data_IF_332909956540
#
_entry.id   IF_332909956540
#
_cell.length_a   1.000
_cell.length_b   1.000
_cell.length_c   1.000
_cell.angle_alpha   90.00
_cell.angle_beta   90.00
_cell.angle_gamma   90.00
#
_symmetry.space_group_name_H-M   'P 1'
#
loop_
_entity.id
_entity.type
_entity.pdbx_description
1 polymer ?
#
# COMPACT_ATOMS: atom_id res chain seq x y z
N UNK A 1 -13.46 0.23 -8.15
CA UNK A 1 -13.91 0.89 -6.77
C UNK A 1 -15.51 1.19 -6.71
N UNK A 2 -15.98 1.69 -5.30
CA UNK A 2 -17.33 1.72 -4.79
C UNK A 2 -17.82 2.94 -5.96
N UNK A 3 -18.57 2.92 -6.36
CA UNK A 3 -19.05 4.31 -6.96
C UNK A 3 -19.49 5.73 -6.35
N UNK A 4 -19.54 5.71 -5.24
CA UNK A 4 -19.49 7.12 -3.73
C UNK A 4 -18.10 7.15 -3.13
N UNK A 5 -17.07 7.74 -4.02
CA UNK A 5 -16.24 8.25 -3.42
C UNK A 5 -16.01 8.10 -2.11
N UNK A 6 -16.94 8.44 -1.23
CA UNK A 6 -16.77 8.83 0.12
C UNK A 6 -16.99 7.19 1.03
N UNK A 7 -16.99 6.22 0.19
CA UNK A 7 -17.71 4.86 0.88
C UNK A 7 -16.56 4.44 1.31
N UNK A 8 -15.91 4.12 2.47
CA UNK A 8 -14.70 3.53 3.22
C UNK A 8 -14.37 2.45 2.05
N UNK A 9 -13.25 2.21 1.32
CA UNK A 9 -12.51 1.38 0.96
C UNK A 9 -11.54 0.19 2.22
N UNK A 10 -11.47 -1.42 2.25
CA UNK A 10 -11.04 -2.05 2.68
C UNK A 10 -10.06 -2.85 1.92
N UNK A 11 -8.82 -2.87 2.20
CA UNK A 11 -7.50 -3.67 1.85
C UNK A 11 -7.39 -4.08 2.80
N UNK A 12 -6.31 -5.53 2.39
CA UNK A 12 -5.55 -6.10 2.97
C UNK A 12 -4.21 -5.86 2.90
N UNK A 13 -2.72 -5.68 3.38
CA UNK A 13 -1.60 -6.61 3.34
C UNK A 13 -2.00 -8.59 3.42
N UNK A 14 -1.03 -9.01 2.05
CA UNK A 14 -0.66 -10.52 2.33
C UNK A 14 0.36 -10.60 2.60
N UNK A 15 0.75 -11.78 3.31
CA UNK A 15 1.66 -12.20 3.72
C UNK A 15 2.65 -12.31 2.55
N UNK A 16 4.02 -11.66 2.46
CA UNK A 16 5.11 -11.73 1.20
C UNK A 16 6.28 -12.35 1.98
N UNK A 17 6.17 -12.05 3.12
CA UNK A 17 7.72 -12.74 4.31
C UNK A 17 8.21 -11.29 4.43
N UNK A 18 8.28 -9.96 4.30
CA UNK A 18 8.76 -8.98 4.73
C UNK A 18 9.04 -8.74 5.92
N UNK A 19 7.93 -9.11 6.62
CA UNK A 19 7.94 -8.97 7.89
C UNK A 19 7.54 -9.82 8.99
N UNK A 20 8.50 -11.37 8.49
CA UNK A 20 8.52 -12.38 8.75
C UNK A 20 7.51 -13.00 9.10
N UNK A 21 6.29 -12.79 8.56
CA UNK A 21 5.21 -13.58 8.63
C UNK A 21 4.99 -15.15 8.35
N UNK A 22 6.25 -15.54 7.46
CA UNK A 22 6.13 -16.36 6.73
C UNK A 22 7.05 -17.34 7.44
N UNK A 23 8.32 -16.67 8.63
CA UNK A 23 9.72 -17.41 8.39
C UNK A 23 8.83 -18.79 9.61
N UNK A 24 7.70 -19.18 10.03
CA UNK A 24 7.36 -20.39 10.80
C UNK A 24 7.10 -21.55 9.82
N UNK A 25 6.69 -21.22 8.57
CA UNK A 25 6.59 -22.22 7.72
C UNK A 25 7.90 -22.79 6.50
N UNK A 26 7.82 -23.83 6.95
CA UNK A 26 9.00 -24.89 5.84
C UNK A 26 9.02 -25.17 4.28
N UNK A 27 10.24 -24.41 3.73
CA UNK A 27 9.95 -24.83 2.13
C UNK A 27 9.33 -23.41 1.30
N UNK A 28 10.08 -22.49 0.34
CA UNK A 28 9.93 -21.54 -0.65
C UNK A 28 8.54 -21.54 -1.23
N UNK A 29 8.32 -22.71 -1.62
CA UNK A 29 7.15 -23.50 -2.00
C UNK A 29 5.75 -23.15 -1.50
N UNK A 30 6.14 -23.59 -0.09
CA UNK A 30 4.86 -24.08 1.18
C UNK A 30 4.51 -22.44 1.37
N UNK A 31 5.14 -20.98 1.37
CA UNK A 31 5.30 -19.88 1.90
C UNK A 31 4.78 -19.58 0.82
N UNK A 32 5.02 -19.45 -0.32
CA UNK A 32 4.05 -18.90 -1.02
C UNK A 32 2.62 -19.76 -1.85
N UNK A 33 2.71 -21.04 -1.92
CA UNK A 33 1.32 -21.75 -1.05
C UNK A 33 0.39 -20.84 -0.34
N UNK A 34 0.96 -20.49 0.99
CA UNK A 34 0.04 -19.87 2.33
C UNK A 34 -0.12 -18.02 1.31
N UNK A 35 0.48 -17.49 1.10
CA UNK A 35 0.24 -15.95 0.32
C UNK A 35 -0.12 -16.31 -0.68
N UNK A 36 -0.57 -17.17 -1.66
CA UNK A 36 -1.79 -17.49 -2.70
C UNK A 36 -2.93 -17.30 -1.64
N UNK A 37 -2.90 -18.39 -0.97
CA UNK A 37 -4.15 -18.97 -0.09
C UNK A 37 -4.85 -17.25 0.41
N UNK A 38 -4.05 -16.98 1.53
CA UNK A 38 -4.52 -16.04 1.58
C UNK A 38 -5.13 -15.02 1.21
N UNK A 39 -4.37 -14.68 -0.25
CA UNK A 39 -4.64 -13.62 -1.00
C UNK A 39 -6.25 -14.27 -1.63
N UNK A 40 -6.70 -15.31 -1.99
CA UNK A 40 -7.70 -15.68 -2.55
C UNK A 40 -8.55 -15.92 -1.60
N UNK A 41 -8.31 -16.50 -0.05
CA UNK A 41 -9.37 -15.96 1.38
C UNK A 41 -9.77 -14.23 1.87
N UNK A 42 -8.83 -13.40 1.13
CA UNK A 42 -9.09 -12.32 1.18
C UNK A 42 -10.72 -11.55 0.31
N UNK A 43 -9.96 -12.33 -1.01
CA UNK A 43 -11.12 -12.30 -1.90
C UNK A 43 -12.42 -12.96 -1.60
N UNK A 44 -12.30 -13.87 -1.02
CA UNK A 44 -13.96 -14.70 -0.74
C UNK A 44 -14.52 -13.64 0.53
N UNK A 45 -13.59 -13.17 1.36
CA UNK A 45 -14.24 -13.11 2.61
C UNK A 45 -14.47 -11.40 2.34
N UNK A 46 -14.53 -10.81 0.97
CA UNK A 46 -15.02 -9.98 -0.15
C UNK A 46 -14.16 -8.11 0.66
N UNK A 47 -13.20 -8.00 0.77
CA UNK A 47 -12.05 -7.33 0.79
C UNK A 47 -11.82 -6.70 -0.43
N UNK A 48 -12.03 -5.14 -0.57
CA UNK A 48 -11.92 -4.22 -1.94
C UNK A 48 -10.48 -4.53 -2.87
N UNK A 49 -9.43 -4.99 -1.62
CA UNK A 49 -8.06 -5.49 -2.56
C UNK A 49 -7.23 -5.81 -1.71
N UNK A 50 -6.17 -6.50 -1.88
CA UNK A 50 -4.72 -6.98 -1.74
C UNK A 50 -3.49 -6.16 -2.08
N UNK A 51 -2.64 -5.80 -0.96
CA UNK A 51 -0.93 -4.95 -1.37
C UNK A 51 -0.11 -6.31 -0.85
N UNK A 52 0.94 -5.70 -1.29
CA UNK A 52 2.25 -6.40 -1.42
C UNK A 52 3.15 -5.04 -0.83
N UNK A 53 4.43 -5.12 0.14
CA UNK A 53 5.66 -4.20 -0.07
C UNK A 53 6.42 -4.46 -1.64
N UNK A 54 7.07 -3.18 -1.38
CA UNK A 54 8.26 -3.78 -2.49
C UNK A 54 9.48 -3.71 -1.66
N UNK A 55 9.85 -4.57 -1.21
CA UNK A 55 11.40 -4.76 0.01
C UNK A 55 11.97 -5.99 -0.62
N UNK A 56 13.17 -6.07 -0.52
CA UNK A 56 14.08 -7.03 -0.53
C UNK A 56 14.46 -8.36 0.48
N UNK A 57 14.64 -7.04 1.74
CA UNK A 57 15.13 -7.56 2.67
C UNK A 57 14.44 -7.48 3.94
N UNK A 58 14.13 -8.47 4.57
CA UNK A 58 13.09 -8.44 6.30
C UNK A 58 13.47 -7.81 7.33
N UNK A 59 12.57 -6.94 7.80
CA UNK A 59 12.35 -5.99 8.83
C UNK A 59 11.86 -6.78 10.83
N UNK A 60 12.27 -5.92 11.84
CA UNK A 60 12.61 -5.38 11.50
C UNK A 60 14.64 -5.00 11.35
N UNK A 61 14.85 -6.34 11.17
CA UNK A 61 16.14 -6.48 11.11
C UNK A 61 16.58 -7.38 9.71
N UNK A 62 17.12 -7.52 9.00
CA UNK A 62 17.95 -8.79 7.48
C UNK A 62 18.02 -9.61 8.32
N UNK A 63 17.05 -10.48 7.83
CA UNK A 63 17.20 -11.79 7.71
C UNK A 63 17.95 -12.70 6.90
N UNK A 64 18.14 -14.05 6.54
CA UNK A 64 17.98 -14.85 5.56
C UNK A 64 16.87 -16.08 5.70
N UNK A 65 15.36 -14.88 5.17
CA UNK A 65 14.07 -15.25 5.15
C UNK A 65 14.02 -15.27 4.11
N UNK A 66 12.81 -15.56 3.29
CA UNK A 66 12.16 -15.69 2.27
C UNK A 66 11.24 -14.33 2.18
N UNK A 67 11.58 -13.32 1.51
CA UNK A 67 10.81 -12.07 0.49
C UNK A 67 10.28 -12.21 -0.53
N UNK A 68 8.90 -12.45 -0.88
CA UNK A 68 8.71 -12.64 -2.48
C UNK A 68 8.72 -11.00 -3.50
N UNK A 69 9.27 -10.80 -4.16
CA UNK A 69 9.34 -9.65 -5.02
C UNK A 69 8.00 -9.23 -5.73
N UNK A 70 8.11 -7.73 -5.35
CA UNK A 70 6.83 -7.35 -5.40
C UNK A 70 5.72 -7.37 -6.64
N UNK A 71 6.38 -7.01 -7.80
CA UNK A 71 5.66 -7.29 -9.16
C UNK A 71 5.57 -9.07 -9.72
N UNK A 72 6.77 -9.98 -9.40
CA UNK A 72 5.99 -11.01 -10.32
C UNK A 72 5.18 -12.02 -8.80
N UNK A 73 4.99 -11.20 -7.65
CA UNK A 73 3.62 -11.61 -6.52
C UNK A 73 2.70 -11.20 -7.22
N UNK A 74 2.22 -9.81 -7.58
CA UNK A 74 1.21 -8.72 -7.85
C UNK A 74 0.67 -9.60 -9.38
N UNK A 75 1.50 -10.11 -10.47
CA UNK A 75 1.57 -10.85 -11.51
C UNK A 75 0.47 -12.29 -11.41
N UNK A 76 1.49 -13.10 -10.62
CA UNK A 76 1.08 -14.29 -9.87
C UNK A 76 -0.10 -14.24 -9.26
N UNK A 77 -0.82 -13.38 -8.14
CA UNK A 77 -1.81 -13.43 -7.36
C UNK A 77 -3.16 -13.02 -8.56
N UNK A 78 -2.85 -11.89 -9.27
CA UNK A 78 -3.53 -11.67 -10.30
C UNK A 78 -4.28 -13.03 -11.21
N UNK A 79 -3.17 -13.93 -11.70
CA UNK A 79 -3.74 -15.16 -11.98
C UNK A 79 -4.97 -16.29 -11.49
N UNK A 80 -4.61 -15.64 -10.02
CA UNK A 80 -5.11 -16.94 -8.97
C UNK A 80 -6.88 -16.13 -8.18
N UNK A 81 -6.61 -14.69 -8.57
CA UNK A 81 -8.25 -14.10 -7.92
C UNK A 81 -8.74 -13.79 -9.54
N UNK A 82 -9.77 -12.96 -9.30
CA UNK A 82 -10.91 -12.92 -10.38
C UNK A 82 -11.50 -11.09 -9.97
N UNK A 83 -11.64 -11.01 -9.27
CA UNK A 83 -12.29 -9.56 -9.03
C UNK A 83 -11.53 -8.73 -7.71
N UNK A 84 -11.06 -9.02 -6.57
CA UNK A 84 -10.07 -8.43 -6.11
C UNK A 84 -9.23 -7.38 -6.76
N UNK A 85 -9.14 -5.98 -6.33
CA UNK A 85 -8.48 -5.18 -6.47
C UNK A 85 -6.70 -5.33 -6.11
N UNK A 86 -6.00 -5.07 -6.95
CA UNK A 86 -3.54 -5.48 -6.44
C UNK A 86 -3.59 -4.41 -6.71
N UNK A 87 -2.26 -4.43 -5.68
CA UNK A 87 -1.67 -3.49 -5.61
C UNK A 87 -0.64 -3.32 -4.59
N UNK A 88 0.72 -2.48 -4.93
CA UNK A 88 1.54 -2.22 -3.65
C UNK A 88 1.65 -0.98 -2.96
N UNK A 89 1.92 -1.44 -1.70
CA UNK A 89 1.80 -0.09 -0.72
C UNK A 89 3.25 0.09 0.10
N UNK A 90 4.51 0.58 -0.51
CA UNK A 90 3.94 1.03 -2.17
C UNK A 90 5.38 0.96 -2.62
N UNK A 91 5.39 0.76 -4.10
CA UNK A 91 6.71 0.67 -4.70
C UNK A 91 7.67 1.69 -5.00
N UNK A 92 8.57 0.88 -4.26
CA UNK A 92 9.90 1.94 -4.62
C UNK A 92 10.28 3.04 -5.60
N UNK A 93 10.56 3.79 -5.73
CA UNK A 93 10.76 4.84 -7.06
C UNK A 93 11.75 4.51 -7.28
N UNK A 94 13.02 4.46 -6.48
CA UNK A 94 14.35 4.39 -7.02
C UNK A 94 14.36 3.01 -7.43
N UNK A 95 14.25 1.87 -7.48
CA UNK A 95 14.45 0.38 -7.76
C UNK A 95 13.94 0.11 -8.89
N UNK A 96 13.67 1.01 -10.07
CA UNK A 96 13.02 0.63 -11.45
C UNK A 96 13.08 1.72 -12.32
N UNK A 97 13.67 1.93 -13.78
CA UNK A 97 14.00 3.21 -14.29
C UNK A 97 12.36 2.94 -14.51
N UNK A 98 11.46 4.26 -14.66
CA UNK A 98 10.30 4.96 -14.52
C UNK A 98 9.74 4.22 -16.20
N UNK A 99 10.34 4.20 -17.25
CA UNK A 99 10.12 3.85 -18.29
C UNK A 99 9.65 2.26 -18.14
N UNK A 100 10.74 1.35 -17.89
CA UNK A 100 10.36 -0.15 -17.26
C UNK A 100 9.43 0.31 -16.41
N UNK A 101 9.02 0.59 -15.27
CA UNK A 101 7.89 0.92 -14.44
C UNK A 101 6.79 1.16 -15.29
N UNK A 102 6.44 1.81 -16.00
CA UNK A 102 5.84 2.04 -17.23
C UNK A 102 5.23 0.99 -18.19
N UNK A 103 5.89 0.04 -18.33
CA UNK A 103 5.80 -1.41 -19.35
C UNK A 103 5.26 -2.58 -18.15
N UNK A 104 5.97 -2.85 -17.06
CA UNK A 104 5.04 -3.25 -15.81
C UNK A 104 4.13 -3.55 -15.09
N UNK A 105 3.51 -1.82 -15.10
CA UNK A 105 1.98 -1.59 -14.55
C UNK A 105 1.58 -1.78 -15.66
N UNK A 106 2.22 -1.75 -16.49
CA UNK A 106 0.36 -1.37 -18.00
C UNK A 106 0.72 -3.09 -18.12
N UNK A 107 1.40 -3.98 -18.39
CA UNK A 107 1.53 -5.19 -18.15
C UNK A 107 0.61 -6.01 -17.40
N UNK A 108 1.21 -5.71 -16.21
CA UNK A 108 0.07 -6.36 -14.91
C UNK A 108 -1.53 -5.94 -14.77
N UNK A 109 -1.53 -4.62 -15.40
CA UNK A 109 -2.88 -4.20 -15.45
C UNK A 109 -3.77 -4.96 -16.33
N UNK A 110 -3.35 -5.22 -17.38
CA UNK A 110 -3.38 -6.18 -18.61
C UNK A 110 -3.96 -8.10 -17.94
N UNK A 111 -3.05 -8.53 -17.45
CA UNK A 111 -2.80 -9.99 -16.96
C UNK A 111 -3.80 -9.67 -16.24
N UNK A 112 -3.92 -8.60 -15.10
CA UNK A 112 -4.93 -8.58 -14.38
C UNK A 112 -6.50 -8.45 -14.51
N UNK A 113 -6.77 -8.39 -15.79
CA UNK A 113 -8.03 -8.00 -16.35
C UNK A 113 -8.34 -6.02 -15.55
N UNK A 114 -7.54 -5.47 -15.62
CA UNK A 114 -7.67 -3.92 -15.37
C UNK A 114 -8.10 -3.64 -13.98
N UNK A 115 -7.58 -4.05 -12.72
CA UNK A 115 -7.47 -4.49 -11.34
C UNK A 115 -6.36 -3.76 -10.56
N UNK A 116 -5.41 -3.38 -11.74
CA UNK A 116 -3.68 -2.61 -11.00
C UNK A 116 -4.35 -1.84 -10.08
N UNK A 117 -4.11 -1.35 -8.90
CA UNK A 117 -4.26 0.18 -8.11
C UNK A 117 -2.35 0.40 -8.18
N UNK A 118 -2.21 1.52 -8.46
CA UNK A 118 -0.55 1.54 -8.71
C UNK A 118 0.32 2.17 -8.03
N UNK A 119 0.30 1.77 -6.58
CA UNK A 119 1.07 2.28 -5.26
C UNK A 119 2.48 2.74 -5.57
N UNK A 120 3.04 3.81 -5.11
CA UNK A 120 4.15 4.51 -5.00
C UNK A 120 4.58 5.24 -4.25
N UNK A 121 6.37 5.69 -3.64
CA UNK A 121 6.66 6.65 -2.72
C UNK A 121 8.33 6.66 -2.98
N UNK A 122 8.39 7.27 -2.15
CA UNK A 122 10.33 8.04 -1.99
C UNK A 122 11.25 6.82 -1.44
N UNK A 123 10.95 5.49 -1.61
CA UNK A 123 11.90 4.83 -0.80
C UNK A 123 12.61 5.25 0.66
N UNK A 124 12.56 4.62 1.71
CA UNK A 124 13.51 4.73 2.99
C UNK A 124 14.30 3.64 3.34
N UNK A 125 14.49 2.46 3.00
CA UNK A 125 14.99 1.64 3.61
C UNK A 125 16.45 1.61 3.40
N UNK A 126 17.04 2.44 3.72
CA UNK A 126 18.60 2.38 3.16
C UNK A 126 19.19 0.94 3.03
N UNK A 127 19.24 0.36 4.21
CA UNK A 127 19.91 -1.33 3.69
C UNK A 127 20.08 -1.84 2.73
N UNK A 128 18.24 -1.75 2.01
CA UNK A 128 18.12 -2.51 0.61
C UNK A 128 18.85 -1.59 -0.60
N UNK A 129 19.13 -0.40 -0.65
CA UNK A 129 19.72 0.53 -1.42
C UNK A 129 21.29 -0.07 -1.68
N UNK A 130 21.65 -0.19 -0.35
CA UNK A 130 23.18 -0.69 -0.52
C UNK A 130 23.52 -2.01 -0.38
N UNK A 131 22.38 -2.91 -0.20
CA UNK A 131 22.54 -4.67 -0.44
C UNK A 131 21.83 -4.74 -1.92
N UNK A 132 21.59 -4.19 -2.91
CA UNK A 132 21.15 -4.23 -3.98
C UNK A 132 21.64 -3.12 -5.09
N UNK A 133 22.83 -2.26 -4.58
CA UNK A 133 23.93 -1.71 -5.22
C UNK A 133 22.89 -0.51 -5.64
N UNK A 134 21.68 0.31 -5.26
CA UNK A 134 21.03 1.58 -5.48
C UNK A 134 21.54 2.52 -4.95
N UNK A 135 21.62 3.28 -5.56
CA UNK A 135 22.30 5.32 -4.78
C UNK A 135 21.11 5.54 -3.57
N UNK A 136 21.75 5.69 -2.32
CA UNK A 136 20.16 6.03 -1.30
C UNK A 136 20.83 7.49 -1.43
N UNK A 137 19.96 8.47 -2.52
CA UNK A 137 19.86 9.82 -2.39
C UNK A 137 19.24 10.66 -0.98
N UNK A 138 19.60 11.61 -1.00
CA UNK A 138 18.59 12.34 -0.03
C UNK A 138 17.45 12.60 -0.30
N UNK A 139 16.59 12.68 1.10
CA UNK A 139 14.81 12.92 0.55
C UNK A 139 14.73 13.98 -0.41
N UNK A 140 14.83 14.95 -0.55
CA UNK A 140 14.45 16.14 -1.84
C UNK A 140 14.62 15.60 -3.15
N UNK A 141 15.64 14.37 -3.09
CA UNK A 141 15.81 14.11 -4.44
C UNK A 141 15.01 13.08 -4.84
N UNK A 142 15.43 12.41 -3.83
CA UNK A 142 14.00 10.87 -3.96
C UNK A 142 12.68 11.13 -4.38
N UNK A 143 11.95 12.17 -3.68
CA UNK A 143 10.93 13.05 -3.80
C UNK A 143 10.94 13.56 -5.12
N UNK A 144 11.78 14.29 -5.60
CA UNK A 144 11.99 14.94 -6.97
C UNK A 144 11.64 13.87 -7.89
N UNK A 145 12.72 12.51 -8.03
CA UNK A 145 12.43 11.63 -8.93
C UNK A 145 10.88 11.28 -8.64
N UNK A 146 9.92 10.60 -7.54
CA UNK A 146 9.26 10.24 -7.18
C UNK A 146 7.98 10.70 -8.33
N UNK A 147 8.00 12.39 -8.19
CA UNK A 147 7.31 13.48 -9.21
C UNK A 147 7.76 12.97 -10.60
N UNK A 148 8.63 13.05 -11.10
CA UNK A 148 9.32 12.57 -12.60
C UNK A 148 8.88 11.47 -12.71
N UNK A 149 8.94 10.39 -12.01
CA UNK A 149 8.41 9.15 -12.26
C UNK A 149 6.97 8.80 -12.23
N UNK A 150 6.42 9.04 -11.89
CA UNK A 150 4.58 9.54 -11.86
C UNK A 150 3.82 10.48 -12.83
N UNK A 151 4.97 11.28 -13.59
CA UNK A 151 5.00 12.32 -14.35
C UNK A 151 4.78 11.32 -16.03
N UNK A 152 5.88 10.46 -15.97
CA UNK A 152 6.65 10.05 -17.07
C UNK A 152 5.91 8.63 -17.23
N UNK A 153 5.63 7.99 -16.07
CA UNK A 153 4.82 6.58 -15.89
C UNK A 153 2.77 7.01 -16.57
N UNK A 154 2.32 8.44 -16.25
CA UNK A 154 1.21 8.77 -16.71
C UNK A 154 1.39 8.71 -18.39
N UNK A 155 2.17 9.84 -18.65
CA UNK A 155 2.54 9.83 -20.33
C UNK A 155 3.20 8.86 -20.91
N UNK A 156 3.66 7.73 -20.83
CA UNK A 156 3.71 6.45 -21.01
C UNK A 156 2.27 5.76 -21.38
N UNK A 157 1.56 6.00 -20.52
CA UNK A 157 0.27 5.02 -20.42
C UNK A 157 -0.67 5.62 -21.71
N UNK A 158 -0.51 6.98 -21.82
CA UNK A 158 -1.48 7.80 -22.35
C UNK A 158 -1.33 7.94 -23.91
N UNK A 159 0.09 8.30 -24.18
CA UNK A 159 0.28 9.08 -25.58
C UNK A 159 1.08 7.80 -26.29
N UNK A 160 1.13 7.55 -27.36
CA UNK A 160 1.92 6.47 -28.29
C UNK A 160 3.03 6.50 -28.23
N UNK A 161 4.20 7.86 -28.10
CA UNK A 161 5.57 8.31 -27.95
C UNK A 161 5.49 8.81 -26.80
N UNK A 162 6.21 9.05 -25.64
CA UNK A 162 6.84 9.59 -24.42
C UNK A 162 8.17 10.37 -24.46
N UNK A 163 8.43 11.54 -25.04
CA UNK A 163 9.58 12.07 -24.94
C UNK A 163 9.78 13.25 -23.34
N UNK A 164 10.77 12.46 -22.48
CA UNK A 164 10.52 13.36 -21.40
C UNK A 164 12.24 14.04 -20.96
N UNK A 165 12.32 15.12 -20.33
CA UNK A 165 13.56 15.67 -20.00
C UNK A 165 13.40 16.60 -18.90
N UNK A 166 13.68 15.26 -17.52
CA UNK A 166 13.55 16.32 -16.10
C UNK A 166 15.33 16.16 -16.17
N UNK A 167 14.87 16.50 -14.43
CA UNK A 167 16.17 16.87 -13.57
C UNK A 167 16.99 15.15 -13.97
N UNK A 168 16.29 14.23 -13.03
CA UNK A 168 16.25 13.15 -13.00
C UNK A 168 16.27 11.89 -13.69
N UNK A 169 15.46 11.99 -14.76
CA UNK A 169 15.39 10.72 -16.25
C UNK A 169 14.94 11.55 -17.38
N UNK A 170 15.44 11.17 -18.35
CA UNK A 170 15.46 11.82 -19.76
C UNK A 170 14.92 10.18 -20.40
N UNK A 171 13.82 10.20 -21.25
CA UNK A 171 13.54 9.52 -21.99
C UNK A 171 13.66 10.06 -23.66
N UNK A 172 13.46 9.57 -24.64
CA UNK A 172 13.36 9.32 -25.98
C UNK A 172 12.37 8.71 -26.67
N UNK A 173 11.34 9.47 -27.26
CA UNK A 173 10.57 8.40 -27.74
C UNK A 173 10.17 6.49 -27.25
N UNK A 174 9.97 6.43 -25.89
CA UNK A 174 9.49 5.44 -25.04
C UNK A 174 8.03 5.51 -25.87
N UNK A 175 8.33 4.01 -25.61
CA UNK A 175 6.46 3.31 -26.03
C UNK A 175 6.60 2.43 -24.92
N UNK A 176 5.05 2.17 -24.59
CA UNK A 176 4.71 1.61 -23.52
C UNK A 176 3.02 0.66 -24.31
N UNK A 177 3.52 0.19 -25.31
CA UNK A 177 2.28 -1.21 -25.65
C UNK A 177 2.48 -2.38 -24.71
N UNK A 178 1.87 -3.08 -24.97
CA UNK A 178 -0.17 -2.75 -24.11
C UNK A 178 0.55 -1.75 -23.18
N UNK A 179 -1.11 -0.45 -23.86
CA UNK A 179 -1.71 0.17 -23.08
C UNK A 179 -2.42 -0.71 -21.89
N UNK A 180 -2.16 0.19 -20.56
CA UNK A 180 -3.28 -0.39 -19.58
C UNK A 180 -4.76 -0.55 -20.55
N UNK A 181 -5.36 -1.65 -19.17
CA UNK A 181 -6.85 -1.65 -20.04
C UNK A 181 -7.80 -0.45 -18.89
N UNK A 182 -7.45 -0.65 -18.30
CA UNK A 182 -7.84 0.96 -17.06
C UNK A 182 -7.51 2.40 -17.69
N UNK A 183 -8.44 3.21 -18.48
CA UNK A 183 -7.93 4.22 -19.19
C UNK A 183 -7.00 5.10 -18.28
N UNK A 184 -6.59 4.89 -16.88
CA UNK A 184 -5.52 5.71 -15.92
C UNK A 184 -5.86 4.45 -14.87
N UNK A 185 -4.95 3.70 -14.50
CA UNK A 185 -4.76 2.86 -13.47
C UNK A 185 -4.57 4.08 -12.09
N UNK A 186 -5.61 3.93 -10.57
CA UNK A 186 -5.62 4.56 -10.05
C UNK A 186 -3.86 4.62 -9.27
N UNK A 187 -3.44 5.95 -9.38
CA UNK A 187 -2.13 6.19 -8.55
C UNK A 187 -1.87 6.69 -6.96
N UNK A 188 -1.60 5.66 -6.02
CA UNK A 188 -1.33 5.55 -4.67
C UNK A 188 -0.03 6.14 -5.06
N UNK A 189 -0.09 7.18 -3.52
CA UNK A 189 1.21 7.82 -3.10
C UNK A 189 1.44 7.64 -1.78
N UNK A 190 2.17 7.11 -1.56
CA UNK A 190 2.54 6.60 0.28
C UNK A 190 3.93 7.47 0.80
N UNK A 191 3.18 8.19 1.91
CA UNK A 191 4.13 8.84 2.68
C UNK A 191 3.47 10.72 3.03
N UNK A 192 4.03 10.43 4.47
CA UNK A 192 3.81 11.58 4.66
C UNK A 192 4.52 12.60 5.06
N UNK A 193 5.50 12.93 4.86
CA UNK A 193 6.08 14.11 4.26
C UNK A 193 5.52 15.57 3.24
N UNK A 194 5.06 16.87 4.72
CA UNK A 194 4.30 17.63 4.78
C UNK A 194 4.80 18.54 3.36
N UNK A 195 6.11 18.94 3.36
CA UNK A 195 7.01 19.93 2.49
C UNK A 195 6.47 19.55 1.43
N UNK A 196 6.94 18.36 0.88
CA UNK A 196 7.68 18.02 -0.21
C UNK A 196 6.51 16.96 -0.91
N UNK A 197 6.59 15.53 -0.28
CA UNK A 197 5.25 14.32 -0.39
C UNK A 197 4.16 15.04 -0.54
N UNK A 198 3.26 15.37 0.23
CA UNK A 198 2.07 16.24 0.04
C UNK A 198 1.55 16.75 -0.81
N UNK A 199 2.54 17.57 -1.45
CA UNK A 199 2.48 18.36 -2.86
C UNK A 199 2.65 17.32 -3.74
N UNK A 200 3.54 16.58 -3.78
CA UNK A 200 3.45 15.68 -5.21
C UNK A 200 1.90 14.62 -4.98
N UNK A 201 1.47 14.50 -3.58
CA UNK A 201 0.47 13.71 -3.83
C UNK A 201 -0.86 14.93 -4.54
N UNK A 202 -0.97 15.83 -3.81
CA UNK A 202 -1.84 17.13 -4.35
C UNK A 202 -1.95 17.25 -6.19
N UNK A 203 -0.60 17.46 -6.94
CA UNK A 203 -0.73 17.20 -8.04
C UNK A 203 -0.51 15.99 -8.64
N UNK A 204 -0.42 14.94 -7.96
CA UNK A 204 -0.53 13.44 -9.44
C UNK A 204 -0.93 12.22 -8.51
N UNK A 205 -1.88 12.07 -7.25
CA UNK A 205 -2.32 11.62 -6.71
C UNK A 205 -3.84 10.88 -7.05
N UNK A 206 -3.84 9.58 -7.24
CA UNK A 206 -5.64 9.79 -7.07
C UNK A 206 -5.99 8.64 -5.59
N UNK A 207 -5.38 8.81 -4.93
CA UNK A 207 -5.32 7.69 -3.45
C UNK A 207 -3.37 8.61 -2.64
N UNK A 208 -3.96 8.70 -1.68
CA UNK A 208 -2.95 8.70 -0.26
C UNK A 208 -3.23 8.05 0.28
N UNK A 209 -1.57 7.33 0.84
CA UNK A 209 -1.95 7.02 2.36
C UNK A 209 -0.64 7.58 3.08
N UNK A 210 -0.98 8.18 3.97
CA UNK A 210 -0.08 8.59 5.37
C UNK A 210 -0.61 8.59 6.87
N UNK A 211 -0.01 8.86 7.62
CA UNK A 211 -0.43 8.73 8.80
C UNK A 211 -0.15 7.94 10.16
N UNK A 212 -0.44 8.00 10.99
CA UNK A 212 0.18 6.81 12.00
C UNK A 212 -1.17 6.68 12.82
N UNK A 213 -1.77 8.15 13.70
CA UNK A 213 -2.50 7.94 14.85
C UNK A 213 -3.87 8.83 13.89
N UNK A 214 -4.88 8.78 14.53
CA UNK A 214 -6.15 9.73 14.27
C UNK A 214 -5.89 11.24 14.14
N UNK A 215 -4.66 11.68 15.13
CA UNK A 215 -4.62 13.42 15.26
C UNK A 215 -3.63 13.29 14.00
N UNK A 216 -2.91 12.94 13.86
CA UNK A 216 -1.79 12.72 13.22
C UNK A 216 -2.42 13.38 11.21
N UNK A 217 -3.32 12.04 11.13
CA UNK A 217 -3.96 11.68 10.05
C UNK A 217 -5.19 13.17 9.63
N UNK A 218 -5.08 13.54 10.62
CA UNK A 218 -6.60 14.80 10.51
C UNK A 218 -5.26 16.05 10.13
N UNK A 219 -4.38 16.31 10.54
CA UNK A 219 -3.16 17.62 10.87
C UNK A 219 -2.73 17.15 9.22
N UNK A 220 -2.52 16.21 8.91
CA UNK A 220 -1.37 15.37 7.60
C UNK A 220 -2.89 16.07 6.77
N UNK A 221 -4.23 15.99 6.71
CA UNK A 221 -5.27 16.29 6.10
C UNK A 221 -5.73 17.49 5.78
N UNK A 222 -5.31 18.63 6.57
CA UNK A 222 -5.16 19.81 6.55
C UNK A 222 -4.22 20.53 5.38
N UNK A 223 -2.84 19.80 6.02
CA UNK A 223 -1.96 20.39 5.19
C UNK A 223 -1.75 19.80 3.63
N UNK A 224 -2.64 18.72 3.18
CA UNK A 224 -2.87 18.75 1.61
C UNK A 224 -3.71 19.11 1.02
N UNK A 225 -4.82 19.48 1.85
CA UNK A 225 -5.86 20.08 1.64
C UNK A 225 -5.36 21.82 1.15
N UNK A 226 -4.34 21.83 1.95
CA UNK A 226 -3.49 23.31 1.59
C UNK A 226 -2.86 23.63 0.63
N UNK A 227 -2.03 22.31 0.23
CA UNK A 227 -1.58 21.84 -1.02
C UNK A 227 -2.28 22.13 -2.38
N UNK A 228 -3.49 21.38 -2.16
CA UNK A 228 -4.15 21.33 -3.61
C UNK A 228 -5.32 22.53 -3.76
N UNK A 229 -5.39 23.48 -2.56
CA UNK A 229 -5.91 24.98 -3.06
C UNK A 229 -4.73 25.83 -3.24
N UNK A 230 -3.38 25.46 -3.60
CA UNK A 230 -2.31 26.64 -4.25
C UNK A 230 -2.72 25.75 -5.67
N UNK A 231 -3.22 24.90 -6.22
CA UNK A 231 -3.14 24.88 -7.06
C UNK A 231 -4.31 24.33 -8.31
N UNK A 232 -5.06 25.02 -7.17
CA UNK A 232 -6.51 24.93 -7.40
C UNK A 232 -7.75 23.81 -7.69
N UNK A 233 -7.47 22.58 -7.21
CA UNK A 233 -7.38 21.54 -6.48
C UNK A 233 -8.43 20.99 -5.87
N UNK A 234 -9.68 20.75 -5.97
CA UNK A 234 -10.77 19.89 -4.83
C UNK A 234 -9.77 18.69 -4.13
N UNK A 235 -9.63 18.87 -3.16
CA UNK A 235 -8.77 17.89 -2.37
C UNK A 235 -10.16 16.80 -2.26
N UNK A 236 -11.37 16.82 -2.37
CA UNK A 236 -12.11 15.23 -2.05
C UNK A 236 -11.63 14.77 -3.40
N UNK A 237 -11.02 14.90 -4.49
CA UNK A 237 -10.37 14.12 -5.84
C UNK A 237 -9.68 13.28 -5.61
N UNK A 238 -8.89 13.30 -4.36
CA UNK A 238 -8.31 12.19 -3.39
C UNK A 238 -7.96 11.36 -2.20
N UNK A 239 -8.71 10.17 -2.46
CA UNK A 239 -9.63 9.82 -1.61
C UNK A 239 -7.81 9.86 -0.31
N UNK A 240 -8.23 9.29 0.65
CA UNK A 240 -7.30 9.59 2.23
C UNK A 240 -7.70 8.11 2.61
N UNK A 241 -6.62 7.55 2.58
CA UNK A 241 -6.30 5.96 3.41
C UNK A 241 -5.11 5.89 4.52
N UNK A 242 -5.33 5.05 5.40
CA UNK A 242 -4.35 4.70 6.61
C UNK A 242 -3.65 2.95 6.36
N UNK A 243 -3.11 3.05 6.66
CA UNK A 243 -1.98 2.08 6.79
C UNK A 243 -1.79 1.12 8.34
N UNK A 244 -2.31 0.60 9.00
CA UNK A 244 -2.18 0.26 10.42
C UNK A 244 -1.93 -1.57 10.73
N UNK A 245 -1.34 -1.82 11.52
CA UNK A 245 -1.55 -3.04 12.15
C UNK A 245 -3.10 -3.40 12.57
N UNK A 246 -3.47 -4.83 12.16
CA UNK A 246 -4.92 -4.76 12.51
C UNK A 246 -4.53 -6.40 14.03
N UNK A 247 -5.38 -6.49 14.94
CA UNK A 247 -5.36 -7.64 15.81
C UNK A 247 -6.45 -7.38 16.56
N UNK A 248 -7.12 -8.55 15.91
CA UNK A 248 -8.61 -8.70 16.60
C UNK A 248 -8.90 -10.37 17.35
N UNK A 249 -9.57 -9.96 18.60
CA UNK A 249 -10.06 -11.30 18.73
C UNK A 249 -11.46 -11.30 19.30
N UNK A 250 -12.08 -11.69 19.64
CA UNK A 250 -13.67 -12.12 20.11
C UNK A 250 -13.56 -11.21 21.54
N UNK A 251 -12.72 -11.71 22.28
CA UNK A 251 -13.22 -11.22 24.22
C UNK A 251 -11.49 -10.20 24.33
N UNK A 252 -11.76 -9.11 24.84
CA UNK A 252 -10.67 -8.84 25.88
C UNK A 252 -9.86 -9.43 26.78
N UNK A 253 -9.92 -10.24 27.20
CA UNK A 253 -9.52 -11.47 27.59
C UNK A 253 -7.86 -12.64 26.45
N UNK A 254 -8.58 -12.35 25.48
CA UNK A 254 -7.51 -13.17 24.32
C UNK A 254 -6.74 -11.97 23.76
N UNK A 255 -6.70 -11.02 23.56
CA UNK A 255 -6.21 -9.62 23.16
C UNK A 255 -5.18 -9.57 24.09
N UNK A 256 -5.47 -9.64 26.13
CA UNK A 256 -4.27 -9.20 26.63
C UNK A 256 -3.50 -10.58 26.97
N UNK A 257 -4.35 -11.32 26.01
CA UNK A 257 -3.33 -13.07 26.90
C UNK A 257 -2.39 -12.53 25.75
N UNK A 258 -2.59 -12.38 24.20
CA UNK A 258 -1.60 -12.34 23.03
C UNK A 258 -0.91 -11.40 23.42
N UNK A 259 -0.67 -10.81 24.35
CA UNK A 259 0.50 -9.51 24.89
C UNK A 259 0.37 -8.77 23.60
N UNK A 260 1.54 -7.75 23.06
CA UNK A 260 2.41 -7.18 21.94
C UNK A 260 3.25 -8.14 20.80
N UNK A 261 1.87 -7.98 20.05
CA UNK A 261 2.35 -8.73 18.69
C UNK A 261 3.14 -7.51 17.57
N UNK A 262 3.10 -6.81 17.83
CA UNK A 262 4.00 -5.63 16.71
C UNK A 262 5.02 -5.69 16.59
N UNK A 263 5.56 -6.03 14.83
CA UNK A 263 6.62 -5.72 14.57
C UNK A 263 7.73 -5.05 15.12
N UNK A 264 7.36 -3.61 15.68
CA UNK A 264 8.05 -2.54 15.71
C UNK A 264 8.68 -2.76 17.65
N UNK A 265 8.27 -4.17 18.05
CA UNK A 265 8.11 -4.09 19.46
C UNK A 265 7.48 -3.22 20.56
N UNK A 266 7.85 -2.75 21.83
CA UNK A 266 6.70 -2.12 22.94
C UNK A 266 6.06 -2.71 23.12
N UNK A 267 5.43 -2.07 24.70
CA UNK A 267 4.30 -2.34 25.52
C UNK A 267 3.02 -2.81 25.18
N UNK A 268 2.37 -3.59 25.01
CA UNK A 268 0.96 -3.70 24.64
C UNK A 268 0.22 -2.60 24.33
N UNK A 269 0.10 -2.18 25.37
CA UNK A 269 -0.93 -0.79 25.88
C UNK A 269 -0.59 0.26 24.73
N UNK A 270 0.88 0.64 24.65
CA UNK A 270 1.05 1.49 23.16
C UNK A 270 1.15 0.82 22.41
N UNK A 271 1.12 -0.56 21.43
CA UNK A 271 0.68 -0.89 20.58
C UNK A 271 -0.82 -0.91 19.97
N UNK A 272 -1.71 -1.15 21.28
CA UNK A 272 -2.72 -0.97 21.55
C UNK A 272 -3.45 0.45 21.10
N UNK A 273 -2.81 1.38 21.66
CA UNK A 273 -3.39 2.67 21.21
C UNK A 273 -3.12 3.20 20.18
N UNK A 274 -1.65 2.50 19.14
CA UNK A 274 -1.29 3.16 17.96
C UNK A 274 -2.02 2.41 16.86
N UNK A 275 -2.29 1.12 17.22
CA UNK A 275 -2.83 0.06 16.17
C UNK A 275 -4.25 -0.05 15.91
N UNK A 276 -4.78 -0.53 15.24
CA UNK A 276 -6.29 -1.51 15.51
C UNK A 276 -6.43 -2.40 15.72
N UNK A 277 -6.26 -2.41 17.13
CA UNK A 277 -6.27 -3.67 18.00
C UNK A 277 -7.59 -3.71 18.85
N UNK A 278 -8.23 -4.70 19.18
CA UNK A 278 -9.29 -4.46 20.04
C UNK A 278 -10.23 -6.01 19.93
N UNK A 279 -11.19 -6.01 20.59
CA UNK A 279 -12.80 -6.74 19.85
C UNK A 279 -12.86 -6.02 18.71
N UNK A 280 -13.91 -6.61 18.02
CA UNK A 280 -14.55 -6.28 16.61
C UNK A 280 -15.63 -4.73 16.69
N UNK A 281 -15.98 -4.38 18.31
CA UNK A 281 -16.35 -3.38 18.19
C UNK A 281 -15.75 -2.14 18.59
N UNK A 282 -14.58 -2.79 19.34
CA UNK A 282 -13.43 -1.74 19.72
C UNK A 282 -12.42 -1.33 18.56
N UNK A 283 -12.16 -2.05 17.48
CA UNK A 283 -11.94 -1.80 16.35
C UNK A 283 -12.31 -1.14 15.18
N UNK A 284 -14.05 -1.26 15.40
CA UNK A 284 -14.79 -0.58 15.02
C UNK A 284 -15.25 0.73 14.82
N UNK A 285 -14.93 0.85 16.31
CA UNK A 285 -14.99 2.87 17.16
C UNK A 285 -13.80 3.49 16.38
N UNK A 286 -12.29 2.24 16.20
CA UNK A 286 -11.07 3.33 16.02
C UNK A 286 -11.03 3.74 14.53
N UNK A 287 -11.95 2.94 13.89
CA UNK A 287 -11.91 3.19 12.29
C UNK A 287 -13.01 4.47 11.78
N UNK A 288 -13.95 3.88 12.93
CA UNK A 288 -15.01 5.25 13.00
C UNK A 288 -14.54 6.80 13.18
N UNK A 289 -13.03 6.89 14.19
CA UNK A 289 -12.42 8.21 14.45
C UNK A 289 -11.90 8.44 13.01
N UNK A 290 -11.48 7.54 12.55
CA UNK A 290 -10.45 8.01 11.08
C UNK A 290 -11.33 8.40 10.33
N UNK A 291 -12.69 7.71 10.20
CA UNK A 291 -13.56 8.04 8.91
C UNK A 291 -14.54 9.52 9.15
N UNK A 292 -14.45 9.59 10.77
CA UNK A 292 -15.15 11.11 11.21
C UNK A 292 -13.84 11.75 10.79
N UNK A 293 -12.22 11.92 10.67
CA UNK A 293 -11.07 13.01 10.81
C UNK A 293 -11.18 12.75 9.01
N UNK A 294 -11.92 11.90 8.05
CA UNK A 294 -12.22 12.23 6.48
C UNK A 294 -11.23 11.15 5.83
N UNK A 295 -10.95 10.02 6.54
CA UNK A 295 -10.51 8.90 6.30
C UNK A 295 -11.52 8.20 5.20
N UNK A 296 -11.32 7.49 4.11
CA UNK A 296 -12.25 6.62 2.91
C UNK A 296 -11.36 5.43 2.99
N UNK A 297 -10.34 5.05 3.24
CA UNK A 297 -9.93 3.72 3.14
C UNK A 297 -8.66 3.46 4.40
N UNK A 298 -8.74 2.06 4.10
CA UNK A 298 -8.29 1.25 5.51
C UNK A 298 -7.11 0.11 4.97
N UNK A 299 -5.99 0.17 4.84
CA UNK A 299 -5.19 -1.46 4.41
C UNK A 299 -4.39 -1.62 5.20
N UNK A 300 -4.80 -2.07 6.29
CA UNK A 300 -3.96 -2.86 7.98
C UNK A 300 -3.43 -4.04 7.26
N UNK A 301 -2.34 -5.00 8.30
CA UNK A 301 -1.76 -5.82 8.16
C UNK A 301 -1.75 -6.19 9.30
N UNK A 302 -1.98 -7.73 8.93
CA UNK A 302 -2.57 -8.88 10.49
C UNK A 302 -0.99 -9.42 10.77
N UNK A 303 -0.24 -8.61 12.25
CA UNK A 303 0.06 -9.11 12.75
C UNK A 303 0.59 -10.83 13.28
N UNK A 304 -0.70 -11.52 12.84
CA UNK A 304 -0.94 -13.03 13.56
C UNK A 304 -0.90 -14.20 12.03
N UNK A 305 -1.00 -13.27 10.91
CA UNK A 305 -0.15 -14.09 9.63
C UNK A 305 0.85 -15.18 10.20
N UNK A 306 0.90 -16.38 9.51
CA UNK A 306 -0.18 -16.90 8.83
C UNK A 306 -1.31 -17.69 8.77
N UNK A 307 -1.74 -17.02 10.47
CA UNK A 307 -2.90 -17.11 11.26
C UNK A 307 -3.98 -16.58 10.19
N UNK A 308 -5.14 -16.75 10.05
CA UNK A 308 -6.25 -15.78 9.71
C UNK A 308 -7.49 -15.48 10.34
N UNK A 309 -6.88 -15.38 11.46
CA UNK A 309 -8.26 -15.24 12.42
C UNK A 309 -8.98 -13.84 12.42
N UNK A 310 -7.76 -12.60 12.67
CA UNK A 310 -8.31 -11.37 12.47
C UNK A 310 -8.37 -10.84 11.17
N UNK A 311 -7.93 -11.30 10.21
CA UNK A 311 -8.51 -11.47 8.60
C UNK A 311 -10.11 -11.76 8.52
N UNK A 312 -10.52 -13.12 9.42
CA UNK A 312 -11.76 -13.45 8.90
C UNK A 312 -12.57 -12.73 10.20
N UNK A 313 -12.27 -12.37 11.20
CA UNK A 313 -12.74 -11.29 12.21
C UNK A 313 -12.97 -10.28 11.58
N UNK A 314 -12.10 -9.21 10.69
CA UNK A 314 -12.30 -7.95 10.29
C UNK A 314 -13.32 -7.82 9.27
N UNK A 315 -13.43 -9.16 8.83
CA UNK A 315 -14.22 -9.07 7.46
C UNK A 315 -15.25 -9.29 7.55
N UNK A 316 -16.00 -10.21 8.82
CA UNK A 316 -17.10 -10.86 9.26
C UNK A 316 -17.47 -9.92 10.13
N UNK A 317 -17.21 -9.30 10.70
CA UNK A 317 -17.84 -8.25 12.30
C UNK A 317 -17.39 -7.02 11.87
N UNK A 318 -16.27 -6.36 11.84
CA UNK A 318 -15.78 -4.82 11.06
C UNK A 318 -16.39 -4.50 10.19
N UNK A 319 -15.63 -4.99 8.58
CA UNK A 319 -16.31 -3.83 7.62
C UNK A 319 -17.77 -4.03 7.53
N UNK A 320 -18.92 -4.99 7.50
CA UNK A 320 -20.16 -4.66 7.70
C UNK A 320 -20.92 -3.56 8.24
N UNK A 321 -20.20 -2.92 9.32
CA UNK A 321 -20.69 -1.76 9.99
C UNK A 321 -20.38 -0.69 9.06
N UNK A 322 -19.62 -0.78 8.16
CA UNK A 322 -19.36 0.47 7.42
C UNK A 322 -19.79 0.43 5.69
N UNK A 323 -20.34 -0.61 5.24
CA UNK A 323 -20.97 -0.76 4.35
C UNK A 323 -22.73 -0.67 3.81
#
# INVERSE_FOLDING_TARGET
>A
MPNNPHSPVFGVFIPQGWKMELAGIDGAAEKWNKAVEIAVLAENLGFDSVWVYDHFHNVPVPAHEAVFECWTTVAAISQRTSRIRLGQMVGCNSYRNPGLLAKITSTVDVISGGRLDWGIGAGWYENEYRGYGYEFKKPSDRIGMLRETVEIVKSMWTNAETTYEGKYYRLERANCDPKPLQKLPPVWIGGGGEKLTLRVVAQHADVSNFGSSVEEFARKREILKGHCAEIGRDEDTIRKTVSSEVFIRETEAEIVAAGSRSLWGGPAEEWRAKALVGTPEQVSEKIQRYIDAGCTGFVPWCPDYPETETLELFAKKVIPNFR
#
